data_IF_807615084564
#
_entry.id   IF_807615084564
#
_cell.length_a   1.000
_cell.length_b   1.000
_cell.length_c   1.000
_cell.angle_alpha   90.00
_cell.angle_beta   90.00
_cell.angle_gamma   90.00
#
_symmetry.space_group_name_H-M   'P 1'
#
loop_
_entity.id
_entity.type
_entity.pdbx_description
1 polymer ?
#
# COMPACT_ATOMS: atom_id res chain seq x y z
N UNK A 1 5.88 -19.84 -27.08
CA UNK A 1 5.88 -18.96 -25.72
C UNK A 1 4.80 -18.18 -25.80
N UNK A 2 3.46 -18.49 -25.48
CA UNK A 2 2.72 -17.26 -25.01
C UNK A 2 2.27 -16.64 -23.75
N UNK A 3 3.52 -15.55 -23.60
CA UNK A 3 3.06 -15.07 -22.72
C UNK A 3 1.94 -14.32 -22.23
N UNK A 4 0.56 -15.00 -22.06
CA UNK A 4 -0.36 -14.06 -21.51
C UNK A 4 -0.49 -12.78 -20.73
N UNK A 5 -1.25 -12.13 -21.02
CA UNK A 5 -1.65 -10.60 -20.49
C UNK A 5 -1.84 -10.58 -19.11
N UNK A 6 -2.26 -11.78 -18.67
CA UNK A 6 -2.81 -11.96 -17.11
C UNK A 6 -1.52 -12.26 -16.56
N UNK A 7 -0.41 -12.62 -16.75
CA UNK A 7 1.26 -12.83 -16.61
C UNK A 7 1.42 -11.85 -16.10
N UNK A 8 1.32 -10.83 -16.12
CA UNK A 8 1.91 -8.81 -16.10
C UNK A 8 0.79 -8.43 -15.55
N UNK A 9 -0.27 -8.36 -15.37
CA UNK A 9 -1.49 -7.92 -15.06
C UNK A 9 -1.19 -8.43 -13.03
N UNK A 10 -1.04 -9.35 -12.41
CA UNK A 10 -0.38 -9.73 -11.38
C UNK A 10 0.47 -8.89 -10.72
N UNK A 11 1.62 -8.83 -11.05
CA UNK A 11 3.28 -8.42 -11.16
C UNK A 11 3.05 -7.01 -11.13
N UNK A 12 1.90 -6.00 -11.85
CA UNK A 12 1.61 -4.37 -12.14
C UNK A 12 0.97 -4.33 -10.74
N UNK A 13 -0.13 -5.47 -10.54
CA UNK A 13 -0.80 -5.11 -9.36
C UNK A 13 0.04 -5.60 -8.02
N UNK A 14 0.81 -6.27 -7.67
CA UNK A 14 1.87 -6.27 -6.73
C UNK A 14 2.94 -5.09 -6.65
N UNK A 15 3.12 -4.99 -7.70
CA UNK A 15 4.19 -3.27 -7.89
C UNK A 15 3.55 -2.09 -7.52
N UNK A 16 2.13 -1.82 -8.08
CA UNK A 16 1.49 -0.49 -7.28
C UNK A 16 1.21 -0.87 -5.90
N UNK A 17 0.62 -2.03 -5.12
CA UNK A 17 0.11 -1.94 -3.61
C UNK A 17 1.82 -1.85 -3.69
N UNK A 18 2.74 -2.05 -3.57
CA UNK A 18 3.95 -1.10 -2.76
C UNK A 18 4.50 0.19 -2.91
N UNK A 19 4.22 0.48 -4.47
CA UNK A 19 4.33 1.57 -4.19
C UNK A 19 3.52 2.27 -3.34
N UNK A 20 2.04 2.14 -3.23
CA UNK A 20 0.86 2.50 -1.86
C UNK A 20 1.52 2.46 -0.78
N UNK A 21 2.09 1.63 -0.35
CA UNK A 21 2.47 1.29 0.88
C UNK A 21 3.46 2.14 0.91
N UNK A 22 4.59 2.39 -0.08
CA UNK A 22 5.80 3.65 0.48
C UNK A 22 5.22 4.84 0.18
N UNK A 23 3.88 4.87 -0.12
CA UNK A 23 3.15 6.32 -0.05
C UNK A 23 2.96 6.46 1.21
N UNK A 24 2.01 5.94 1.98
CA UNK A 24 1.40 6.01 3.42
C UNK A 24 2.16 5.55 4.27
N UNK A 25 3.79 5.18 4.26
CA UNK A 25 4.67 5.01 4.71
C UNK A 25 5.63 6.14 5.30
N UNK A 26 5.20 7.57 3.80
CA UNK A 26 6.12 8.58 3.99
C UNK A 26 4.88 9.73 4.34
N UNK A 27 4.04 9.46 4.29
CA UNK A 27 2.55 9.74 4.90
C UNK A 27 2.46 9.91 6.14
N UNK A 28 3.19 8.69 6.97
CA UNK A 28 2.97 8.69 8.74
C UNK A 28 4.87 9.26 8.92
N UNK A 29 5.25 8.87 8.13
CA UNK A 29 6.61 9.61 8.86
C UNK A 29 6.76 11.35 8.81
N UNK A 30 5.73 12.01 7.48
CA UNK A 30 5.68 13.26 7.54
C UNK A 30 4.72 13.71 8.28
N UNK A 31 3.70 12.63 9.65
CA UNK A 31 2.81 12.98 10.28
C UNK A 31 3.31 13.72 11.52
N UNK A 32 4.46 13.25 11.78
CA UNK A 32 5.05 13.90 13.12
C UNK A 32 5.77 15.04 12.82
N UNK A 33 5.85 15.70 11.67
CA UNK A 33 5.99 17.01 12.37
C UNK A 33 4.94 17.94 11.94
N UNK A 34 3.67 17.35 11.80
CA UNK A 34 2.23 18.13 12.07
C UNK A 34 1.56 18.38 13.26
N UNK A 35 0.49 19.35 13.17
CA UNK A 35 0.24 19.60 15.01
C UNK A 35 -0.83 18.45 15.25
N UNK A 36 -0.82 18.24 16.84
CA UNK A 36 -1.42 17.11 17.36
C UNK A 36 -3.05 16.77 17.16
N UNK A 37 -3.36 17.98 16.61
CA UNK A 37 -4.96 17.80 15.93
C UNK A 37 -5.00 16.90 14.83
N UNK A 38 -4.33 17.56 13.92
CA UNK A 38 -4.16 16.84 12.66
C UNK A 38 -3.73 15.57 12.79
N UNK A 39 -2.70 15.55 13.43
CA UNK A 39 -2.11 13.88 13.58
C UNK A 39 -3.09 13.06 14.23
N UNK A 40 -3.88 12.91 15.37
CA UNK A 40 -4.54 12.64 16.11
C UNK A 40 -6.01 12.13 14.89
N UNK A 41 -6.11 13.38 13.70
CA UNK A 41 -7.75 12.70 13.24
C UNK A 41 -6.84 12.44 11.87
N UNK A 42 -5.44 12.44 11.31
CA UNK A 42 -5.30 11.66 10.60
C UNK A 42 -4.30 10.06 10.53
N UNK A 43 -3.93 10.01 11.79
CA UNK A 43 -2.93 8.93 11.89
C UNK A 43 -3.95 8.01 12.34
N UNK A 44 -5.06 7.62 12.54
CA UNK A 44 -6.11 6.44 12.47
C UNK A 44 -6.55 5.88 10.91
N UNK A 45 -6.30 7.06 10.16
CA UNK A 45 -6.92 6.85 8.52
C UNK A 45 -5.40 6.18 8.05
N UNK A 46 -4.66 6.73 8.41
CA UNK A 46 -2.95 6.03 7.41
C UNK A 46 -3.18 4.44 7.68
N UNK A 47 -3.31 4.06 9.41
CA UNK A 47 -3.22 2.82 9.73
C UNK A 47 -3.84 2.44 9.42
N UNK A 48 -5.14 2.48 9.05
CA UNK A 48 -6.57 1.49 8.53
C UNK A 48 -5.77 1.43 7.17
N UNK A 49 -5.46 2.02 6.25
CA UNK A 49 -4.84 2.27 5.03
C UNK A 49 -3.78 1.49 5.01
N UNK A 50 -3.07 1.37 5.70
CA UNK A 50 -1.42 0.85 5.95
C UNK A 50 -1.78 -0.88 6.04
N UNK A 51 -3.19 -0.82 6.87
CA UNK A 51 -3.49 -2.27 7.01
C UNK A 51 -4.40 -3.13 5.75
N UNK A 52 -5.40 -1.97 4.83
CA UNK A 52 -5.73 -2.60 3.65
C UNK A 52 -4.87 -3.44 2.77
N UNK A 53 -3.71 -2.39 2.39
CA UNK A 53 -2.67 -2.05 1.56
C UNK A 53 -2.21 -3.49 2.20
N UNK A 54 -1.60 -3.88 3.25
CA UNK A 54 -0.91 -5.10 3.50
C UNK A 54 -1.72 -6.42 3.25
N UNK A 55 -2.93 -6.23 3.45
CA UNK A 55 -4.08 -7.70 3.38
C UNK A 55 -4.37 -7.34 1.88
N UNK A 56 -4.54 -6.73 1.24
CA UNK A 56 -4.47 -7.56 -0.02
C UNK A 56 -3.34 -7.78 -0.71
N UNK A 57 -1.58 -7.03 -0.48
CA UNK A 57 -0.77 -7.30 -1.01
C UNK A 57 -0.49 -9.09 -0.54
N UNK A 58 -0.91 -9.44 0.58
CA UNK A 58 -1.10 -11.01 1.20
C UNK A 58 -1.77 -11.95 0.20
N UNK A 59 -2.88 -11.38 -0.06
CA UNK A 59 -4.25 -11.94 -1.12
C UNK A 59 -3.97 -11.55 -2.56
N UNK A 60 -2.48 -11.44 -2.88
CA UNK A 60 -2.12 -11.64 -4.28
C UNK A 60 -1.98 -12.49 -4.71
N UNK A 61 -1.84 -13.36 -5.52
CA UNK A 61 -1.89 -14.93 -5.92
C UNK A 61 -0.25 -14.75 -6.35
N UNK A 62 0.47 -15.22 -5.34
CA UNK A 62 2.24 -15.79 -5.38
C UNK A 62 2.13 -16.49 -6.61
N UNK A 63 3.12 -15.93 -7.78
CA UNK A 63 3.28 -17.32 -8.80
C UNK A 63 3.57 -18.51 -8.04
N UNK A 64 3.65 -19.84 -8.63
CA UNK A 64 4.31 -20.75 -7.84
C UNK A 64 6.06 -20.88 -8.52
#
# INVERSE_FOLDING_TARGET
MDFTQADFGWVHSHHDLLIEISRVEMAMEHLDARSEQERTALRPRLESRMNRLRDELKHLPVLP
#
